data_IF_138244508784
#
_entry.id   IF_138244508784
#
_cell.length_a   1.000
_cell.length_b   1.000
_cell.length_c   1.000
_cell.angle_alpha   90.00
_cell.angle_beta   90.00
_cell.angle_gamma   90.00
#
_symmetry.space_group_name_H-M   'P 1'
#
loop_
_entity.id
_entity.type
_entity.pdbx_description
1 polymer ?
#
# COMPACT_ATOMS: atom_id res chain seq x y z
N UNK A 1 6.41 -28.57 -3.52
CA UNK A 1 7.79 -27.60 -3.31
C UNK A 1 7.41 -25.92 -3.58
N UNK A 2 8.38 -26.26 -4.52
CA UNK A 2 8.33 -24.77 -5.24
C UNK A 2 6.91 -24.72 -6.49
N UNK A 3 6.17 -25.62 -6.40
CA UNK A 3 5.05 -24.90 -6.28
C UNK A 3 4.10 -24.12 -6.05
N UNK A 4 4.23 -24.41 -4.30
CA UNK A 4 3.71 -23.78 -3.07
C UNK A 4 3.94 -22.30 -3.24
N UNK A 5 5.39 -22.25 -3.10
CA UNK A 5 6.00 -20.86 -3.38
C UNK A 5 5.59 -20.04 -4.23
N UNK A 6 5.25 -20.53 -5.62
CA UNK A 6 4.90 -19.98 -6.58
C UNK A 6 3.51 -19.26 -5.94
N UNK A 7 2.93 -19.64 -6.12
CA UNK A 7 1.71 -19.53 -5.27
C UNK A 7 0.94 -18.97 -4.29
N UNK A 8 2.09 -18.61 -3.33
CA UNK A 8 2.70 -17.37 -2.42
C UNK A 8 2.38 -16.13 -2.94
N UNK A 9 3.52 -16.14 -3.88
CA UNK A 9 3.57 -15.03 -4.93
C UNK A 9 2.58 -14.66 -5.53
N UNK A 10 1.46 -15.60 -5.53
CA UNK A 10 -0.09 -14.72 -6.66
C UNK A 10 -0.88 -14.96 -5.37
N UNK A 11 -0.49 -15.09 -4.12
CA UNK A 11 -1.68 -14.35 -3.49
C UNK A 11 -1.55 -12.81 -2.98
N UNK A 12 -2.74 -12.86 -2.95
CA UNK A 12 -2.96 -11.05 -2.93
C UNK A 12 -3.78 -11.02 -1.95
N UNK A 13 -3.31 -9.81 -1.13
CA UNK A 13 -3.97 -8.96 0.23
C UNK A 13 -4.79 -8.10 0.29
N UNK A 14 -5.87 -8.60 0.24
CA UNK A 14 -7.07 -7.49 0.01
C UNK A 14 -7.47 -6.55 1.08
N UNK A 15 -6.99 -7.08 2.56
CA UNK A 15 -7.20 -6.23 3.89
C UNK A 15 -6.78 -5.32 4.08
N UNK A 16 -5.90 -4.75 3.41
CA UNK A 16 -5.25 -3.54 3.81
C UNK A 16 -5.89 -2.50 4.42
N UNK A 17 -6.74 -2.14 4.01
CA UNK A 17 -7.93 -1.16 3.66
C UNK A 17 -7.69 -0.78 5.54
N UNK A 18 -8.41 -2.23 5.60
CA UNK A 18 -9.16 -2.23 6.80
C UNK A 18 -8.00 -2.43 8.15
N UNK A 19 -6.56 -2.47 7.59
CA UNK A 19 -5.70 -2.38 8.74
C UNK A 19 -4.74 -1.23 8.60
N UNK A 20 -5.68 0.19 8.35
CA UNK A 20 -4.99 1.12 8.02
C UNK A 20 -6.41 2.13 8.44
N UNK A 21 -7.36 1.71 9.19
CA UNK A 21 -8.66 3.04 8.92
C UNK A 21 -8.21 3.51 10.20
N UNK A 22 -7.62 3.68 11.26
CA UNK A 22 -7.11 4.67 11.89
C UNK A 22 -6.10 5.74 11.30
N UNK A 23 -5.70 5.92 9.60
CA UNK A 23 -5.00 6.46 9.46
C UNK A 23 -5.54 6.55 8.02
N UNK A 24 -6.67 6.33 7.48
CA UNK A 24 -6.70 6.12 6.04
C UNK A 24 -7.50 7.52 5.41
N UNK A 25 -7.98 8.29 6.28
CA UNK A 25 -8.73 9.97 6.00
C UNK A 25 -7.63 10.79 6.44
N UNK A 26 -6.83 10.16 6.94
CA UNK A 26 -5.21 11.42 7.32
C UNK A 26 -3.92 11.26 6.63
N UNK A 27 -4.07 10.51 5.68
CA UNK A 27 -2.92 10.63 4.96
C UNK A 27 -3.30 10.45 3.12
N UNK A 28 -2.25 11.16 2.56
CA UNK A 28 -2.47 11.48 1.00
C UNK A 28 -2.13 11.01 0.43
N UNK A 29 -2.85 9.49 -0.16
CA UNK A 29 -2.59 8.34 -1.04
C UNK A 29 -2.18 8.29 -2.47
N UNK A 30 -2.29 9.40 -2.43
CA UNK A 30 -2.12 10.16 -3.83
C UNK A 30 -0.26 10.07 -3.92
N UNK A 31 -0.37 10.75 -3.20
CA UNK A 31 1.35 10.80 -2.80
C UNK A 31 2.27 9.86 -2.85
N UNK A 32 1.34 8.79 -1.24
CA UNK A 32 2.19 7.42 -1.44
C UNK A 32 2.32 6.77 -3.03
N UNK A 33 1.30 6.95 -3.63
CA UNK A 33 1.58 6.17 -5.11
C UNK A 33 2.12 6.54 -5.70
N UNK A 34 2.47 7.90 -5.79
CA UNK A 34 3.24 8.49 -6.79
C UNK A 34 4.58 8.47 -6.98
N UNK A 35 5.40 8.86 -4.94
CA UNK A 35 6.50 8.58 -5.10
C UNK A 35 7.02 7.69 -4.14
N UNK A 36 6.45 6.18 -3.87
CA UNK A 36 6.94 5.21 -3.37
C UNK A 36 6.65 4.30 -4.03
N UNK A 37 5.45 4.15 -5.15
CA UNK A 37 5.39 3.44 -6.27
C UNK A 37 4.94 3.65 -7.26
N UNK A 38 5.72 4.76 -7.69
CA UNK A 38 5.35 5.27 -9.29
C UNK A 38 4.74 5.12 -10.12
N UNK A 39 3.42 5.39 -9.13
CA UNK A 39 2.00 4.67 -9.93
C UNK A 39 0.91 6.01 -9.49
N UNK A 40 -0.04 5.90 -10.38
CA UNK A 40 -1.28 6.47 -9.88
C UNK A 40 -1.91 6.34 -8.91
N UNK A 41 -2.85 7.25 -8.16
CA UNK A 41 -3.65 7.29 -7.48
C UNK A 41 -4.82 6.13 -7.46
N UNK A 42 -5.50 5.85 -8.73
CA UNK A 42 -6.74 5.18 -8.95
C UNK A 42 -5.80 3.58 -8.84
N UNK A 43 -4.63 3.72 -9.07
CA UNK A 43 -3.77 1.97 -9.11
C UNK A 43 -3.88 1.51 -7.74
N UNK A 44 -3.76 2.50 -6.82
CA UNK A 44 -2.98 2.49 -5.38
C UNK A 44 -4.70 2.21 -4.64
N UNK A 45 -5.47 2.72 -4.98
CA UNK A 45 -7.03 2.86 -4.77
C UNK A 45 -7.49 1.48 -4.63
N UNK A 46 -7.49 0.80 -6.08
CA UNK A 46 -7.61 -0.01 -6.40
C UNK A 46 -7.16 -1.14 -5.30
N UNK A 47 -5.60 -1.06 -5.45
CA UNK A 47 -5.18 -1.94 -4.26
C UNK A 47 -5.68 -1.86 -2.86
N UNK A 48 -6.12 -0.60 -2.39
CA UNK A 48 -6.58 -0.49 -0.78
C UNK A 48 -8.09 -1.12 -0.91
N UNK A 49 -8.40 -1.03 -2.08
CA UNK A 49 -10.08 -1.71 -1.96
C UNK A 49 -10.25 -3.07 -1.83
N UNK A 50 -9.12 -3.58 -2.58
CA UNK A 50 -8.79 -5.19 -3.20
C UNK A 50 -9.62 -5.73 -4.41
N UNK A 51 -9.55 -5.07 -5.25
CA UNK A 51 -10.58 -5.04 -6.61
C UNK A 51 -9.35 -4.50 -7.94
N UNK A 52 -8.99 -5.30 -8.91
CA UNK A 52 -8.24 -4.77 -9.74
C UNK A 52 -8.96 -3.62 -10.41
N UNK A 53 -7.78 -3.44 -11.65
CA UNK A 53 -8.75 -2.27 -12.66
C UNK A 53 -9.73 -2.79 -13.33
N UNK A 54 -10.29 -3.99 -13.73
CA UNK A 54 -11.43 -4.31 -14.52
C UNK A 54 -12.56 -4.62 -13.64
N UNK A 55 -12.65 -4.07 -12.22
CA UNK A 55 -13.45 -4.87 -11.33
C UNK A 55 -13.55 -6.29 -10.72
N UNK A 56 -12.27 -7.20 -11.06
CA UNK A 56 -12.67 -8.22 -10.28
C UNK A 56 -11.71 -8.07 -8.87
N UNK A 57 -11.12 -9.46 -8.38
CA UNK A 57 -10.39 -9.37 -6.87
C UNK A 57 -9.10 -9.11 -7.37
N UNK A 58 -8.58 -8.12 -6.35
CA UNK A 58 -7.20 -7.71 -6.71
C UNK A 58 -6.55 -7.77 -5.08
N UNK A 59 -5.79 -6.43 -5.10
CA UNK A 59 -5.00 -6.57 -3.51
C UNK A 59 -3.53 -6.44 -3.76
N UNK A 60 -2.90 -6.30 -2.61
CA UNK A 60 -1.34 -6.47 -2.60
C UNK A 60 -0.65 -7.42 -2.95
N UNK A 61 0.98 -7.73 -3.76
CA UNK A 61 1.51 -8.61 -3.42
C UNK A 61 2.17 -8.50 -2.18
N UNK A 62 3.22 -9.51 -1.76
CA UNK A 62 3.94 -9.36 -0.61
C UNK A 62 4.82 -8.28 -0.80
N UNK A 63 5.61 -7.81 -1.95
CA UNK A 63 6.27 -6.75 -2.42
C UNK A 63 5.72 -5.65 -2.22
N UNK A 64 4.22 -5.40 -2.60
CA UNK A 64 3.51 -3.92 -2.75
C UNK A 64 3.18 -3.60 -1.29
N UNK A 65 3.13 -4.92 -0.18
CA UNK A 65 3.18 -4.77 1.08
C UNK A 65 4.38 -3.98 1.98
N UNK A 66 5.15 -4.50 1.35
CA UNK A 66 7.04 -3.93 2.20
C UNK A 66 6.96 -2.59 1.70
N UNK A 67 6.66 -2.66 0.40
CA UNK A 67 6.94 -0.83 0.04
C UNK A 67 6.03 -0.20 0.76
N UNK A 68 5.00 -0.03 0.58
CA UNK A 68 3.59 0.10 1.41
C UNK A 68 4.05 0.61 2.82
N UNK A 69 4.43 -0.53 3.33
CA UNK A 69 4.94 -0.28 4.72
C UNK A 69 6.18 0.35 4.73
N UNK A 70 7.35 0.31 4.50
CA UNK A 70 8.48 1.52 3.68
C UNK A 70 7.98 2.70 3.90
N UNK A 71 7.05 2.95 2.80
CA UNK A 71 6.67 4.53 2.97
C UNK A 71 6.33 5.43 3.91
N UNK A 72 4.88 4.26 4.01
CA UNK A 72 4.29 4.62 5.42
C UNK A 72 5.17 4.95 6.61
N UNK A 73 6.16 4.00 7.18
CA UNK A 73 7.43 4.15 8.19
C UNK A 73 8.36 5.62 7.51
N UNK A 74 8.44 6.06 6.60
CA UNK A 74 9.47 6.85 5.72
C UNK A 74 8.36 8.02 5.90
N UNK A 75 7.43 8.17 5.98
CA UNK A 75 6.34 9.08 5.60
C UNK A 75 6.20 9.36 7.35
N UNK A 76 6.27 8.81 8.70
CA UNK A 76 6.29 8.66 10.03
C UNK A 76 7.38 9.70 10.28
N UNK A 77 8.58 9.15 9.35
CA UNK A 77 9.89 10.18 9.95
C UNK A 77 9.92 11.18 9.81
N UNK A 78 9.46 11.46 8.68
CA UNK A 78 9.28 13.02 7.66
C UNK A 78 8.19 13.54 8.93
N UNK A 79 7.62 13.14 9.33
CA UNK A 79 6.36 14.25 9.87
C UNK A 79 6.78 14.18 11.58
N UNK A 80 7.85 13.12 11.65
CA UNK A 80 8.65 13.33 12.47
C UNK A 80 9.13 14.53 12.95
N UNK A 81 10.46 14.44 12.05
CA UNK A 81 11.23 15.50 11.93
C UNK A 81 10.55 16.96 11.29
N UNK A 82 9.27 17.41 10.95
CA UNK A 82 9.14 18.38 10.67
C UNK A 82 8.61 19.01 12.16
N UNK A 83 7.76 17.83 12.76
CA UNK A 83 7.29 18.56 13.87
C UNK A 83 8.22 18.93 15.13
N UNK A 84 9.91 18.20 14.67
CA UNK A 84 10.83 18.79 15.98
C UNK A 84 11.50 20.11 14.82
N UNK A 85 10.89 20.61 13.81
CA UNK A 85 11.32 22.14 14.02
C UNK A 85 10.22 22.80 14.36
N UNK A 86 9.21 22.41 14.97
CA UNK A 86 8.62 23.72 15.38
C UNK A 86 8.53 23.97 16.44
#
# INVERSE_FOLDING_TARGET
MEIVIKRNDRVLVADVKKQLSDIYMKITWREIANQYFGKSSSWLYHKLDGIDGNGGRGGFTQEELATLKDALVDLSERIHTAADRL
#
